data_IF_556905378670
#
_entry.id   IF_556905378670
#
_cell.length_a   1.000
_cell.length_b   1.000
_cell.length_c   1.000
_cell.angle_alpha   90.00
_cell.angle_beta   90.00
_cell.angle_gamma   90.00
#
_symmetry.space_group_name_H-M   'P 1'
#
loop_
_entity.id
_entity.type
_entity.pdbx_description
1 polymer ?
#
# COMPACT_ATOMS: atom_id res chain seq x y z
N UNK A 1 -23.59 34.10 -18.38
CA UNK A 1 -23.38 32.85 -17.56
C UNK A 1 -23.03 31.96 -18.89
N UNK A 2 -21.74 32.39 -19.31
CA UNK A 2 -20.81 31.38 -20.13
C UNK A 2 -20.80 29.75 -19.81
N UNK A 3 -21.62 29.17 -20.80
CA UNK A 3 -21.30 27.51 -20.64
C UNK A 3 -20.06 27.14 -20.59
N UNK A 4 -20.36 26.41 -19.35
CA UNK A 4 -18.94 25.36 -18.91
C UNK A 4 -18.29 24.51 -20.51
N UNK A 5 -17.15 24.70 -20.78
CA UNK A 5 -16.18 24.12 -21.07
C UNK A 5 -16.92 22.34 -21.10
N UNK A 6 -17.92 22.07 -22.68
CA UNK A 6 -17.85 20.45 -22.57
C UNK A 6 -16.83 19.49 -22.30
N UNK A 7 -16.94 18.97 -21.35
CA UNK A 7 -16.77 17.67 -20.69
C UNK A 7 -16.34 16.74 -21.80
N UNK A 8 -15.67 17.22 -22.83
CA UNK A 8 -15.17 15.77 -23.62
C UNK A 8 -14.10 15.37 -22.45
N UNK A 9 -14.51 14.36 -21.72
CA UNK A 9 -14.07 13.50 -21.25
C UNK A 9 -13.41 12.79 -22.09
N UNK A 10 -11.79 12.96 -22.08
CA UNK A 10 -10.49 12.18 -22.56
C UNK A 10 -10.44 10.52 -21.87
N UNK A 11 -11.57 9.87 -22.73
CA UNK A 11 -11.61 8.42 -22.54
C UNK A 11 -9.96 8.26 -22.10
N UNK A 12 -9.54 7.44 -21.25
CA UNK A 12 -8.28 7.08 -20.72
C UNK A 12 -8.66 5.56 -21.41
N UNK A 13 -7.44 5.23 -21.69
CA UNK A 13 -7.41 3.76 -22.38
C UNK A 13 -7.50 2.82 -21.16
N UNK A 14 -7.48 3.21 -20.00
CA UNK A 14 -7.82 1.95 -19.10
C UNK A 14 -9.11 2.19 -18.69
N UNK A 15 -10.50 2.84 -19.37
CA UNK A 15 -11.51 2.92 -19.46
C UNK A 15 -11.92 1.63 -19.96
N UNK A 16 -11.00 1.60 -21.34
CA UNK A 16 -11.56 0.65 -22.69
C UNK A 16 -11.36 -0.81 -22.29
N UNK A 17 -10.48 -0.75 -21.05
CA UNK A 17 -9.97 -2.62 -20.36
C UNK A 17 -10.61 -3.13 -19.41
N UNK A 18 -11.71 -2.50 -18.94
CA UNK A 18 -12.37 -2.91 -17.53
C UNK A 18 -13.69 -1.99 -17.32
N UNK A 19 -14.72 -2.25 -17.40
CA UNK A 19 -16.03 -1.70 -16.98
C UNK A 19 -15.64 -1.19 -15.47
N UNK A 20 -15.10 0.24 -15.20
CA UNK A 20 -14.80 0.89 -13.65
C UNK A 20 -16.15 0.65 -13.12
N UNK A 21 -17.52 0.84 -13.85
CA UNK A 21 -18.43 1.42 -13.15
C UNK A 21 -18.80 0.10 -12.69
N UNK A 22 -18.90 -1.04 -13.22
CA UNK A 22 -19.02 -2.11 -12.46
C UNK A 22 -18.21 -2.55 -11.54
N UNK A 23 -16.48 -2.52 -11.80
CA UNK A 23 -15.52 -2.39 -10.38
C UNK A 23 -16.06 -1.27 -9.29
N UNK A 24 -16.34 -0.32 -9.29
CA UNK A 24 -16.40 1.09 -7.88
C UNK A 24 -18.29 0.17 -7.44
N UNK A 25 -18.82 -0.17 -8.30
CA UNK A 25 -20.48 -1.16 -7.86
C UNK A 25 -20.47 -2.17 -6.76
N UNK A 26 -19.57 -3.31 -7.31
CA UNK A 26 -18.86 -4.52 -6.49
C UNK A 26 -18.22 -4.15 -5.69
N UNK A 27 -17.52 -3.25 -5.81
CA UNK A 27 -16.32 -2.47 -4.26
C UNK A 27 -17.74 -2.25 -3.25
N UNK A 28 -18.22 -1.36 -3.42
CA UNK A 28 -18.80 -0.81 -2.52
C UNK A 28 -19.98 -1.67 -2.00
N UNK A 29 -20.54 -2.89 -2.55
CA UNK A 29 -21.41 -3.64 -2.04
C UNK A 29 -20.68 -5.12 -0.85
N UNK A 30 -19.42 -5.23 -1.76
CA UNK A 30 -18.76 -6.11 -1.00
C UNK A 30 -17.59 -5.22 0.16
N UNK A 31 -17.53 -4.04 0.58
CA UNK A 31 -17.38 -3.24 1.74
C UNK A 31 -18.21 -2.99 2.47
N UNK A 32 -19.53 -3.37 1.95
CA UNK A 32 -20.82 -3.30 2.95
C UNK A 32 -20.83 -1.68 3.37
N UNK A 33 -22.06 -1.43 4.32
CA UNK A 33 -22.19 0.56 4.67
C UNK A 33 -21.24 0.66 5.62
N UNK A 34 -20.70 -0.43 6.63
CA UNK A 34 -19.49 -0.43 7.53
C UNK A 34 -20.77 -0.10 9.25
N UNK A 35 -20.07 -0.24 10.08
CA UNK A 35 -21.02 0.33 11.44
C UNK A 35 -21.91 1.31 11.43
N UNK A 36 -22.34 1.55 12.02
CA UNK A 36 -23.93 2.55 12.48
C UNK A 36 -23.04 3.69 13.14
N UNK A 37 -22.89 4.58 12.50
CA UNK A 37 -21.67 5.89 13.24
C UNK A 37 -22.55 7.07 13.25
N UNK A 38 -22.70 7.72 14.61
CA UNK A 38 -23.44 8.96 14.43
C UNK A 38 -23.15 10.39 14.05
N UNK A 39 -23.47 10.90 13.74
CA UNK A 39 -23.16 12.57 13.29
C UNK A 39 -21.99 12.89 14.43
N UNK A 40 -21.93 12.85 15.71
CA UNK A 40 -20.95 13.06 16.72
C UNK A 40 -20.08 12.20 16.73
N UNK A 41 -19.73 11.04 16.67
CA UNK A 41 -19.12 10.18 16.10
C UNK A 41 -17.91 10.54 15.02
N UNK A 42 -18.31 11.13 14.22
CA UNK A 42 -17.74 11.63 13.01
C UNK A 42 -17.48 12.98 12.84
N UNK A 43 -17.88 13.74 13.87
CA UNK A 43 -17.32 15.00 14.10
C UNK A 43 -16.53 14.73 15.18
N UNK A 44 -16.03 14.17 16.39
CA UNK A 44 -15.23 13.98 16.64
C UNK A 44 -14.27 13.29 16.14
N UNK A 45 -14.13 11.87 15.27
CA UNK A 45 -12.90 11.16 14.50
C UNK A 45 -12.79 12.37 13.66
N UNK A 46 -13.08 12.98 13.23
CA UNK A 46 -12.36 14.32 12.59
C UNK A 46 -11.71 15.46 13.40
N UNK A 47 -12.35 15.72 14.66
CA UNK A 47 -11.49 16.85 15.13
C UNK A 47 -10.20 15.79 15.57
N UNK A 48 -10.55 14.65 16.37
CA UNK A 48 -9.02 14.16 16.43
C UNK A 48 -8.18 14.10 15.46
N UNK A 49 -8.86 13.39 14.75
CA UNK A 49 -7.82 12.96 13.39
C UNK A 49 -7.18 14.37 12.77
N UNK A 50 -7.72 15.65 12.89
CA UNK A 50 -7.07 16.31 12.84
C UNK A 50 -5.91 17.26 13.21
N UNK A 51 -5.94 16.96 14.89
CA UNK A 51 -5.44 17.49 15.38
C UNK A 51 -3.96 16.16 15.89
N UNK A 52 -4.44 15.14 15.98
CA UNK A 52 -3.80 13.84 16.16
C UNK A 52 -2.55 13.85 15.41
N UNK A 53 -3.10 14.07 13.49
CA UNK A 53 -1.85 13.99 12.75
C UNK A 53 -1.24 14.65 12.67
N UNK A 54 -1.24 16.51 13.42
CA UNK A 54 -0.69 17.59 13.65
C UNK A 54 0.74 17.01 14.30
N UNK A 55 -0.08 16.32 15.24
CA UNK A 55 0.76 16.04 16.86
C UNK A 55 1.91 14.63 16.19
N UNK A 56 1.24 14.07 14.54
CA UNK A 56 2.28 12.89 14.77
C UNK A 56 2.80 13.32 13.68
N UNK A 57 2.77 13.93 12.99
CA UNK A 57 4.13 14.84 12.33
C UNK A 57 5.01 15.56 12.91
N UNK A 58 4.79 16.07 13.92
CA UNK A 58 6.21 16.62 15.13
C UNK A 58 6.86 15.40 16.01
N UNK A 59 6.20 14.47 16.39
CA UNK A 59 6.70 13.53 17.33
C UNK A 59 7.48 12.24 15.92
N UNK A 60 6.98 12.30 14.72
CA UNK A 60 7.63 11.69 13.84
C UNK A 60 9.06 12.34 13.52
N UNK A 61 8.86 13.50 13.25
CA UNK A 61 10.18 14.27 12.57
C UNK A 61 11.34 14.29 13.48
N UNK A 62 10.85 14.74 14.99
CA UNK A 62 11.31 15.04 15.98
C UNK A 62 12.29 13.47 16.58
N UNK A 63 11.59 12.55 16.06
CA UNK A 63 11.95 11.34 16.46
C UNK A 63 12.91 10.73 15.37
N UNK A 64 12.68 11.07 14.19
CA UNK A 64 13.58 10.55 12.95
C UNK A 64 14.99 11.55 12.60
N UNK A 65 14.30 12.74 12.37
CA UNK A 65 15.08 14.02 12.62
C UNK A 65 15.49 14.32 10.81
N UNK A 66 13.85 13.73 10.48
CA UNK A 66 13.73 14.18 8.77
C UNK A 66 12.57 15.43 8.46
N UNK A 67 12.96 16.19 8.20
CA UNK A 67 11.95 16.92 7.77
C UNK A 67 11.23 17.08 6.17
N UNK A 68 10.11 16.77 6.31
CA UNK A 68 9.42 16.41 4.86
C UNK A 68 8.98 17.94 4.08
N UNK A 69 9.28 18.37 3.07
CA UNK A 69 9.17 19.62 2.67
C UNK A 69 7.64 19.68 2.62
N UNK A 70 6.90 20.94 2.06
CA UNK A 70 5.50 20.89 1.48
C UNK A 70 4.55 21.37 2.61
N UNK A 71 3.27 21.64 2.33
CA UNK A 71 2.41 21.42 3.08
C UNK A 71 2.56 20.62 4.39
N UNK A 72 1.87 21.26 5.52
CA UNK A 72 2.04 20.23 6.65
C UNK A 72 1.05 18.98 6.40
N UNK A 73 0.94 17.73 7.04
CA UNK A 73 0.27 16.74 7.28
C UNK A 73 -0.93 17.39 7.56
N UNK A 74 -2.21 16.83 6.58
CA UNK A 74 -3.75 17.35 7.07
C UNK A 74 -4.39 16.01 6.77
N UNK A 75 -5.53 15.78 7.42
CA UNK A 75 -6.38 14.48 7.72
C UNK A 75 -7.72 14.67 7.05
N UNK A 76 -7.87 13.48 6.34
CA UNK A 76 -9.28 13.68 5.23
C UNK A 76 -9.62 12.28 6.00
N UNK A 77 -10.96 12.38 6.65
CA UNK A 77 -11.50 11.05 7.29
C UNK A 77 -12.70 10.80 6.09
N UNK A 78 -12.87 9.76 5.76
CA UNK A 78 -14.05 9.54 4.53
C UNK A 78 -14.39 8.13 4.80
N UNK A 79 -15.71 7.91 4.09
CA UNK A 79 -15.98 6.65 4.46
C UNK A 79 -15.44 5.77 3.15
N UNK A 80 -16.10 4.49 3.29
CA UNK A 80 -15.49 3.25 2.49
C UNK A 80 -15.69 3.53 0.76
N UNK A 81 -16.67 4.01 0.66
CA UNK A 81 -17.00 4.31 -0.60
C UNK A 81 -16.38 5.45 -1.46
N UNK A 82 -15.88 6.70 -0.42
CA UNK A 82 -15.17 7.87 -0.96
C UNK A 82 -13.81 6.73 -1.24
N UNK A 83 -13.00 6.33 -0.54
CA UNK A 83 -12.19 5.69 -0.64
C UNK A 83 -11.69 4.57 -2.08
N UNK A 84 -13.21 3.80 -2.17
CA UNK A 84 -13.12 3.06 -3.14
C UNK A 84 -12.66 3.89 -4.61
N UNK A 85 -13.86 4.99 -4.73
CA UNK A 85 -13.54 5.92 -5.82
C UNK A 85 -12.54 6.32 -5.80
N UNK A 86 -11.50 7.10 -5.03
CA UNK A 86 -10.53 7.85 -5.22
C UNK A 86 -9.35 6.47 -5.45
N UNK A 87 -9.18 5.32 -5.14
CA UNK A 87 -8.32 4.01 -5.07
C UNK A 87 -8.92 3.61 -6.79
N UNK A 88 -9.83 3.02 -6.79
CA UNK A 88 -10.20 3.67 -8.56
C UNK A 88 -9.45 4.33 -9.49
N UNK A 89 -9.36 5.40 -9.45
CA UNK A 89 -8.93 6.38 -10.26
C UNK A 89 -7.54 6.61 -10.20
N UNK A 90 -7.11 5.89 -9.26
CA UNK A 90 -5.43 6.03 -9.42
C UNK A 90 -5.43 4.41 -9.86
N UNK A 91 -6.01 3.34 -9.76
CA UNK A 91 -5.47 2.09 -10.69
C UNK A 91 -5.83 2.65 -11.80
N UNK A 92 -6.73 3.43 -12.19
CA UNK A 92 -7.02 3.50 -14.01
C UNK A 92 -5.72 4.25 -13.90
N UNK A 93 -5.30 5.55 -13.53
CA UNK A 93 -3.57 5.90 -13.75
C UNK A 93 -2.80 4.90 -14.13
N UNK A 94 -2.51 4.08 -12.90
CA UNK A 94 -1.55 3.23 -12.94
C UNK A 94 -1.13 1.94 -14.12
N UNK A 95 -2.75 1.85 -14.73
CA UNK A 95 -2.84 1.08 -15.76
C UNK A 95 -2.81 1.32 -16.89
N UNK A 96 -2.78 2.52 -17.26
CA UNK A 96 -2.47 3.45 -18.37
C UNK A 96 -1.92 2.95 -19.39
N UNK A 97 -0.86 2.88 -19.00
CA UNK A 97 0.60 2.10 -19.88
C UNK A 97 0.35 0.81 -20.32
N UNK A 98 -0.49 -0.09 -19.25
CA UNK A 98 -0.89 -1.51 -19.97
C UNK A 98 -2.14 -1.36 -21.00
N UNK A 99 -3.13 -0.60 -20.76
CA UNK A 99 -4.23 -0.26 -21.21
C UNK A 99 -4.08 -0.04 -23.07
N UNK A 100 -3.05 1.06 -23.23
CA UNK A 100 -2.35 1.70 -24.38
C UNK A 100 -1.90 -0.02 -25.24
N UNK A 101 -1.02 -0.15 -24.64
CA UNK A 101 -0.18 -1.43 -25.48
C UNK A 101 -1.27 -2.74 -25.58
N UNK A 102 -2.24 -3.17 -24.64
CA UNK A 102 -3.34 -3.82 -24.90
C UNK A 102 -4.43 -3.84 -25.87
N UNK A 103 -4.45 -2.60 -25.88
CA UNK A 103 -5.64 -1.72 -26.88
C UNK A 103 -4.71 -2.03 -28.57
N UNK A 104 -3.59 -1.38 -28.67
CA UNK A 104 -3.30 -1.75 -29.79
C UNK A 104 -2.92 -3.03 -30.50
N UNK A 105 -2.68 -4.29 -29.56
CA UNK A 105 -2.94 -5.38 -30.08
C UNK A 105 -3.84 -5.77 -30.61
N UNK A 106 -5.15 -5.33 -29.55
CA UNK A 106 -6.28 -6.22 -29.62
C UNK A 106 -7.58 -4.81 -29.36
N UNK A 107 -7.34 -3.86 -30.37
CA UNK A 107 -8.46 -3.02 -29.99
C UNK A 107 -10.06 -3.07 -29.33
N UNK A 108 -10.49 -4.25 -30.02
CA UNK A 108 -12.03 -4.28 -29.35
C UNK A 108 -11.85 -5.70 -28.23
N UNK A 109 -12.18 -4.90 -27.45
CA UNK A 109 -12.26 -5.94 -25.69
C UNK A 109 -14.18 -6.48 -25.95
N UNK A 110 -14.39 -7.73 -25.49
CA UNK A 110 -15.92 -8.10 -25.55
C UNK A 110 -16.68 -7.29 -24.40
N UNK A 111 -17.67 -6.89 -24.32
CA UNK A 111 -18.35 -6.13 -23.03
C UNK A 111 -18.28 -6.84 -21.67
N UNK A 112 -17.99 -8.42 -22.19
CA UNK A 112 -18.30 -9.16 -20.92
C UNK A 112 -16.64 -9.34 -20.16
N UNK A 113 -15.66 -9.54 -21.28
CA UNK A 113 -14.94 -8.94 -20.71
C UNK A 113 -14.01 -8.06 -19.67
N UNK A 114 -14.43 -6.99 -19.80
CA UNK A 114 -14.65 -5.50 -19.11
C UNK A 114 -15.11 -5.61 -17.91
N UNK A 115 -16.46 -6.55 -17.95
CA UNK A 115 -17.23 -6.75 -16.56
C UNK A 115 -16.20 -7.36 -16.05
N UNK A 116 -16.17 -8.74 -16.59
CA UNK A 116 -15.32 -9.70 -15.53
C UNK A 116 -14.34 -9.04 -15.27
N UNK A 117 -13.39 -7.93 -15.59
CA UNK A 117 -11.85 -7.37 -15.02
C UNK A 117 -12.55 -6.76 -14.19
N UNK A 118 -13.46 -5.88 -14.27
CA UNK A 118 -14.12 -4.81 -13.63
C UNK A 118 -14.61 -5.16 -12.20
N UNK A 119 -15.69 -6.85 -12.68
CA UNK A 119 -16.05 -7.69 -11.03
C UNK A 119 -14.68 -7.79 -10.17
N UNK A 120 -13.83 -8.25 -10.39
CA UNK A 120 -12.40 -8.76 -10.11
C UNK A 120 -11.72 -7.77 -9.54
N UNK A 121 -11.67 -6.43 -10.10
CA UNK A 121 -10.98 -5.31 -9.59
C UNK A 121 -11.91 -4.79 -8.18
N UNK A 122 -13.22 -4.71 -8.68
CA UNK A 122 -14.18 -4.45 -7.50
C UNK A 122 -14.27 -5.44 -6.48
N UNK A 123 -14.27 -6.49 -6.62
CA UNK A 123 -13.75 -7.71 -5.23
C UNK A 123 -12.80 -7.51 -4.31
N UNK A 124 -11.50 -6.88 -5.30
CA UNK A 124 -10.11 -6.66 -4.41
C UNK A 124 -10.37 -5.75 -3.44
N UNK A 125 -10.67 -4.36 -4.49
CA UNK A 125 -11.02 -3.06 -3.93
C UNK A 125 -12.07 -3.25 -2.91
N UNK A 126 -12.82 -3.44 -2.70
CA UNK A 126 -14.21 -4.03 -2.02
C UNK A 126 -13.72 -4.42 -0.32
N UNK A 127 -12.80 -5.86 -0.73
CA UNK A 127 -12.19 -6.42 0.37
C UNK A 127 -11.21 -5.78 1.02
N UNK A 128 -10.20 -4.68 0.36
CA UNK A 128 -9.43 -4.22 1.18
C UNK A 128 -10.45 -2.74 1.99
N UNK A 129 -10.94 -2.30 0.85
CA UNK A 129 -12.00 -0.84 1.84
C UNK A 129 -12.82 -1.41 3.51
N UNK A 130 -12.56 -2.68 3.65
CA UNK A 130 -13.42 -2.86 4.75
C UNK A 130 -11.83 -2.84 5.70
N UNK A 131 -11.11 -2.99 5.22
CA UNK A 131 -9.60 -3.25 5.94
C UNK A 131 -8.72 -2.01 6.48
N UNK A 132 -8.79 -0.95 5.44
CA UNK A 132 -7.94 0.24 5.45
C UNK A 132 -8.70 0.88 6.76
N UNK A 133 -7.26 1.46 8.01
CA UNK A 133 -8.05 2.57 8.67
C UNK A 133 -7.09 4.24 8.25
N UNK A 134 -6.16 3.91 7.25
CA UNK A 134 -5.51 5.06 7.03
C UNK A 134 -4.53 4.89 5.66
N UNK A 135 -4.56 5.53 4.96
CA UNK A 135 -3.79 5.79 3.59
C UNK A 135 -3.16 6.81 3.37
N UNK A 136 -1.31 6.79 3.59
CA UNK A 136 -0.71 8.34 2.91
C UNK A 136 -0.69 7.66 1.06
N UNK A 137 -1.35 8.53 0.24
CA UNK A 137 -1.40 8.03 -1.05
C UNK A 137 -0.50 8.83 -1.87
N UNK A 138 0.14 7.80 -2.34
CA UNK A 138 1.61 7.78 -3.07
C UNK A 138 1.27 8.33 -4.50
N UNK A 139 0.57 7.81 -4.85
CA UNK A 139 -0.03 7.55 -6.11
C UNK A 139 -0.66 9.09 -6.85
N UNK A 140 -1.52 9.65 -5.72
CA UNK A 140 -2.26 11.11 -6.26
C UNK A 140 -1.36 12.24 -6.58
N UNK A 141 -1.56 13.04 -7.51
CA UNK A 141 -0.88 14.38 -8.15
C UNK A 141 -0.42 15.20 -6.34
N UNK A 142 1.13 15.65 -7.01
CA UNK A 142 2.04 16.41 -6.28
C UNK A 142 1.42 17.33 -5.66
N UNK A 143 0.31 17.98 -5.93
CA UNK A 143 -0.71 19.17 -5.47
C UNK A 143 -1.34 18.91 -4.25
N UNK A 144 -1.20 18.00 -3.54
CA UNK A 144 -1.77 17.40 -2.17
C UNK A 144 -0.63 16.29 -1.69
N UNK A 145 0.61 16.84 -1.66
CA UNK A 145 1.42 16.05 -0.71
C UNK A 145 1.30 15.90 0.80
N UNK A 146 0.13 16.98 1.24
CA UNK A 146 -0.07 17.05 2.76
C UNK A 146 -0.98 16.08 3.26
N UNK A 147 -1.43 15.20 2.21
CA UNK A 147 -3.40 14.69 2.74
C UNK A 147 -3.16 13.22 2.79
N UNK A 148 -3.49 12.89 4.29
CA UNK A 148 -3.70 11.37 4.62
C UNK A 148 -5.09 11.22 4.96
N UNK A 149 -5.41 10.24 4.30
CA UNK A 149 -7.37 9.63 4.31
C UNK A 149 -7.01 8.55 5.65
N UNK A 150 -8.11 8.49 5.95
CA UNK A 150 -8.91 7.74 7.31
C UNK A 150 -10.05 7.41 6.65
N UNK A 151 -9.84 6.11 6.93
CA UNK A 151 -11.31 5.43 6.76
C UNK A 151 -12.20 5.21 7.87
N UNK A 152 -13.24 6.73 8.37
CA UNK A 152 -14.00 6.48 9.42
C UNK A 152 -14.45 5.03 9.81
N UNK A 153 -15.31 4.80 9.11
CA UNK A 153 -16.38 3.87 9.74
C UNK A 153 -15.20 2.61 10.25
N UNK A 154 -14.11 2.22 9.46
CA UNK A 154 -13.11 1.14 9.65
C UNK A 154 -12.90 1.46 11.50
N UNK A 155 -12.03 2.72 11.37
CA UNK A 155 -11.75 3.00 12.91
C UNK A 155 -12.90 2.71 13.92
N UNK A 156 -14.06 3.42 13.42
CA UNK A 156 -15.09 3.26 14.66
C UNK A 156 -15.02 1.71 15.30
N UNK A 157 -15.28 1.02 13.86
CA UNK A 157 -15.73 -0.38 14.39
C UNK A 157 -14.39 -0.92 14.99
N UNK A 158 -12.86 -1.02 14.27
CA UNK A 158 -12.12 -1.32 15.19
C UNK A 158 -11.74 -0.93 16.82
N UNK A 159 -12.15 0.26 16.85
CA UNK A 159 -12.01 0.71 18.46
C UNK A 159 -13.18 0.24 19.32
N UNK A 160 -14.69 0.11 18.52
CA UNK A 160 -15.85 -0.28 19.42
C UNK A 160 -15.45 -2.43 19.44
N UNK A 161 -15.11 -2.75 18.91
CA UNK A 161 -14.74 -4.09 18.78
C UNK A 161 -13.73 -5.00 19.52
N UNK A 162 -12.42 -3.88 20.06
CA UNK A 162 -11.60 -4.32 20.99
C UNK A 162 -11.54 -3.70 21.85
N UNK A 163 -12.67 -2.40 21.93
CA UNK A 163 -12.56 -1.37 23.24
C UNK A 163 -11.30 -0.48 23.39
N UNK A 164 -10.82 -0.25 22.77
CA UNK A 164 -9.67 0.79 22.70
C UNK A 164 -10.14 2.01 23.07
N UNK A 165 -9.05 2.60 23.27
CA UNK A 165 -9.26 4.38 23.63
C UNK A 165 -8.82 5.32 22.36
N UNK A 166 -10.46 5.56 22.19
CA UNK A 166 -9.73 6.24 20.58
C UNK A 166 -9.11 7.16 20.47
N UNK A 167 -8.43 7.83 21.52
CA UNK A 167 -7.72 8.83 20.94
C UNK A 167 -6.00 8.40 20.73
N UNK A 168 -5.75 7.36 21.51
CA UNK A 168 -4.48 6.79 21.90
C UNK A 168 -4.46 5.93 20.29
N UNK A 169 -5.58 5.21 20.10
CA UNK A 169 -5.69 4.51 18.44
C UNK A 169 -5.37 5.11 17.58
N UNK A 170 -6.44 6.30 17.76
CA UNK A 170 -6.31 7.39 16.34
C UNK A 170 -5.02 7.65 16.18
N UNK A 171 -4.02 8.50 17.29
CA UNK A 171 -3.02 8.90 17.41
C UNK A 171 -2.00 7.75 17.02
N UNK A 172 -1.88 6.81 17.64
CA UNK A 172 -1.34 5.71 16.42
C UNK A 172 -1.58 5.24 14.72
N UNK A 173 -2.33 4.78 14.74
CA UNK A 173 -2.94 4.79 13.12
C UNK A 173 -2.15 6.36 12.24
N UNK A 174 -2.10 7.77 13.23
CA UNK A 174 -1.53 8.40 12.34
C UNK A 174 -0.42 8.77 12.43
N UNK A 175 0.52 8.19 13.38
CA UNK A 175 2.14 8.17 12.94
C UNK A 175 2.46 7.23 12.24
N UNK A 176 1.82 6.18 11.95
CA UNK A 176 2.17 5.26 10.76
C UNK A 176 2.19 6.15 9.56
N UNK A 177 0.89 6.45 8.81
CA UNK A 177 0.53 7.26 7.92
C UNK A 177 1.36 8.61 8.00
N UNK A 178 1.65 9.56 8.72
CA UNK A 178 2.41 10.42 8.81
C UNK A 178 4.11 9.93 8.45
N UNK A 179 4.23 8.96 8.86
CA UNK A 179 5.55 8.69 8.76
C UNK A 179 5.94 7.81 7.20
N UNK A 180 4.85 7.58 6.24
CA UNK A 180 4.92 7.32 5.18
C UNK A 180 5.36 8.51 4.55
N UNK A 181 4.02 10.02 5.00
CA UNK A 181 4.39 11.08 4.06
C UNK A 181 5.67 11.52 4.77
N UNK A 182 6.25 11.35 5.39
CA UNK A 182 7.68 12.06 5.76
C UNK A 182 8.54 11.02 4.93
N UNK A 183 8.48 10.10 4.62
CA UNK A 183 9.54 9.00 3.83
C UNK A 183 9.16 9.69 2.26
N UNK A 184 8.03 10.01 1.92
CA UNK A 184 7.61 10.56 0.51
C UNK A 184 7.92 12.30 0.21
N UNK A 185 8.22 13.05 1.63
CA UNK A 185 8.82 14.42 1.55
C UNK A 185 9.87 14.51 1.55
N UNK A 186 10.77 13.32 2.03
CA UNK A 186 12.22 14.11 2.73
C UNK A 186 12.90 13.33 0.97
N UNK A 187 12.09 12.11 0.14
CA UNK A 187 12.87 11.84 -0.43
C UNK A 187 11.64 11.97 -2.20
N UNK A 188 11.98 12.70 -2.61
CA UNK A 188 10.91 12.86 -3.75
C UNK A 188 11.17 12.09 -4.95
N UNK A 189 12.45 11.51 -4.85
CA UNK A 189 12.89 10.82 -6.45
C UNK A 189 11.73 9.13 -6.05
N UNK A 190 11.51 9.04 -4.82
CA UNK A 190 11.08 7.99 -4.00
C UNK A 190 9.22 7.37 -4.99
N UNK A 191 8.91 8.46 -5.33
CA UNK A 191 7.70 8.47 -6.11
C UNK A 191 7.91 8.11 -7.62
N UNK A 192 8.51 8.19 -8.10
CA UNK A 192 9.53 8.70 -9.52
C UNK A 192 10.04 7.32 -9.69
N UNK A 193 10.77 6.54 -8.90
CA UNK A 193 11.29 5.23 -8.68
C UNK A 193 10.21 4.15 -8.63
N UNK A 194 9.45 4.46 -7.48
CA UNK A 194 8.37 3.26 -7.72
C UNK A 194 7.30 3.25 -8.70
N UNK A 195 7.33 4.66 -9.08
CA UNK A 195 5.82 4.79 -10.95
C UNK A 195 7.13 3.90 -11.64
N UNK A 196 8.36 4.03 -11.96
CA UNK A 196 9.10 3.26 -12.70
C UNK A 196 9.24 1.14 -12.99
N UNK A 197 9.62 1.06 -11.76
CA UNK A 197 8.81 -0.02 -11.29
C UNK A 197 7.99 -0.67 -11.67
N UNK A 198 6.90 0.21 -11.10
CA UNK A 198 5.63 -0.49 -12.07
C UNK A 198 5.37 -0.38 -13.35
N UNK A 199 6.01 0.57 -14.59
CA UNK A 199 6.42 0.60 -16.00
C UNK A 199 7.15 -0.03 -16.44
N UNK A 200 7.98 -0.65 -16.00
CA UNK A 200 9.12 -1.92 -16.08
C UNK A 200 8.06 -2.94 -16.29
N UNK A 201 7.35 -3.31 -14.81
CA UNK A 201 6.37 -4.27 -14.41
C UNK A 201 5.43 -4.65 -15.75
N UNK A 202 4.40 -3.65 -15.79
CA UNK A 202 3.38 -3.16 -16.91
C UNK A 202 4.29 -3.52 -18.08
N UNK A 203 5.33 -2.91 -17.96
CA UNK A 203 6.10 -3.38 -19.88
C UNK A 203 6.46 -4.56 -19.98
N UNK A 204 6.90 -5.26 -19.30
CA UNK A 204 7.27 -6.69 -19.09
C UNK A 204 6.05 -7.78 -19.48
N UNK A 205 4.71 -7.15 -19.42
CA UNK A 205 3.76 -8.40 -19.23
C UNK A 205 3.69 -8.58 -20.86
N UNK A 206 3.79 -9.85 -21.74
CA UNK A 206 3.67 -10.25 -22.84
C UNK A 206 2.44 -10.25 -22.56
N UNK A 207 1.81 -9.52 -24.25
CA UNK A 207 0.51 -9.98 -24.22
C UNK A 207 0.45 -10.49 -25.48
N UNK A 208 1.11 -11.23 -26.32
CA UNK A 208 0.88 -12.61 -27.60
C UNK A 208 0.07 -13.62 -27.09
N UNK A 209 -0.30 -13.65 -27.72
CA UNK A 209 -1.60 -14.89 -27.35
C UNK A 209 -0.42 -16.40 -27.36
N UNK A 210 -0.69 -17.07 -26.31
CA UNK A 210 0.41 -18.46 -26.26
C UNK A 210 1.32 -17.95 -24.77
N UNK A 211 1.88 -16.76 -24.34
CA UNK A 211 2.70 -16.12 -23.34
C UNK A 211 2.54 -16.87 -22.00
N UNK A 212 1.23 -16.56 -21.76
CA UNK A 212 0.36 -17.64 -21.15
C UNK A 212 0.60 -18.75 -20.33
N UNK A 213 0.38 -19.54 -21.96
CA UNK A 213 0.39 -20.93 -21.54
C UNK A 213 1.93 -21.34 -21.44
N UNK A 214 3.17 -20.85 -21.93
CA UNK A 214 4.10 -20.95 -21.72
C UNK A 214 4.65 -20.41 -20.40
N UNK A 215 4.12 -19.72 -20.06
CA UNK A 215 4.24 -19.59 -18.30
C UNK A 215 3.69 -20.46 -17.08
N UNK A 216 2.12 -20.83 -17.77
CA UNK A 216 2.14 -21.96 -17.08
C UNK A 216 2.52 -23.49 -17.12
N UNK A 217 3.26 -23.66 -18.53
CA UNK A 217 3.64 -24.79 -18.30
C UNK A 217 5.09 -24.71 -17.61
N UNK A 218 5.88 -24.02 -17.94
CA UNK A 218 7.01 -23.79 -17.15
C UNK A 218 6.76 -24.33 -15.10
N UNK A 219 5.79 -22.99 -15.09
CA UNK A 219 5.66 -23.03 -13.71
C UNK A 219 4.59 -24.73 -13.04
N UNK A 220 4.20 -25.60 -14.15
CA UNK A 220 4.52 -27.12 -14.02
C UNK A 220 5.39 -27.96 -14.20
N UNK A 221 5.96 -27.54 -14.28
CA UNK A 221 7.83 -27.91 -14.79
C UNK A 221 8.56 -28.22 -13.78
N UNK A 222 8.40 -26.73 -13.07
CA UNK A 222 9.19 -26.30 -12.02
C UNK A 222 8.29 -27.58 -10.77
N UNK A 223 6.71 -27.26 -10.96
CA UNK A 223 6.06 -27.65 -9.07
C UNK A 223 6.55 -29.25 -9.36
N UNK A 224 6.95 -29.84 -10.57
CA UNK A 224 6.84 -31.19 -10.88
C UNK A 224 8.63 -31.43 -10.28
N UNK A 225 9.32 -30.29 -10.44
CA UNK A 225 10.80 -30.39 -9.98
C UNK A 225 10.78 -30.39 -8.37
N UNK A 226 10.15 -29.08 -8.35
CA UNK A 226 10.24 -29.20 -6.73
C UNK A 226 8.49 -28.76 -6.37
N UNK A 227 8.15 -29.82 -5.60
CA UNK A 227 6.90 -29.69 -4.81
C UNK A 227 6.21 -28.44 -3.35
N UNK A 228 7.94 -28.10 -3.23
CA UNK A 228 7.43 -26.90 -2.02
C UNK A 228 7.99 -25.70 -2.29
N UNK A 229 8.02 -25.65 -3.24
CA UNK A 229 8.37 -24.20 -4.40
C UNK A 229 6.53 -23.31 -4.79
N UNK A 230 5.47 -24.09 -4.19
CA UNK A 230 4.05 -23.86 -4.18
C UNK A 230 3.76 -22.85 -3.11
N UNK A 231 4.44 -23.18 -1.53
CA UNK A 231 4.10 -22.73 -0.47
C UNK A 231 4.63 -21.18 -0.53
N UNK A 232 3.67 -20.26 -0.57
CA UNK A 232 3.77 -19.00 -0.05
C UNK A 232 3.81 -18.60 -1.35
N UNK A 233 4.50 -17.08 -1.63
CA UNK A 233 5.08 -16.84 -2.76
C UNK A 233 5.74 -17.27 -3.74
N UNK A 234 5.88 -18.34 -3.43
CA UNK A 234 6.77 -19.26 -4.67
C UNK A 234 6.17 -19.75 -5.69
N UNK A 235 4.28 -19.97 -5.42
CA UNK A 235 3.48 -20.03 -6.63
C UNK A 235 3.30 -19.10 -6.88
N UNK A 236 3.21 -17.84 -6.92
CA UNK A 236 3.46 -16.82 -7.43
C UNK A 236 4.77 -16.14 -8.48
N UNK A 237 5.33 -16.66 -7.88
CA UNK A 237 6.95 -16.46 -8.43
C UNK A 237 7.11 -17.38 -9.91
N UNK A 238 6.86 -18.38 -9.65
CA UNK A 238 7.14 -19.47 -10.76
C UNK A 238 6.43 -18.92 -11.91
N UNK A 239 5.14 -18.34 -11.70
CA UNK A 239 4.62 -17.79 -12.99
C UNK A 239 5.34 -16.42 -13.29
N UNK A 240 6.66 -15.66 -12.93
CA UNK A 240 7.30 -14.57 -13.32
C UNK A 240 8.35 -15.06 -14.65
N UNK A 241 8.27 -14.34 -15.30
CA UNK A 241 9.44 -14.48 -15.95
C UNK A 241 10.58 -14.20 -15.54
N UNK A 242 12.31 -14.50 -15.45
CA UNK A 242 13.29 -13.75 -14.68
C UNK A 242 13.38 -12.29 -14.78
N UNK A 243 12.90 -11.63 -15.79
CA UNK A 243 12.87 -9.96 -15.68
C UNK A 243 11.80 -9.60 -14.22
N UNK A 244 10.66 -10.14 -14.45
CA UNK A 244 9.56 -9.60 -13.37
C UNK A 244 9.87 -9.83 -12.33
N UNK A 245 10.78 -11.07 -11.92
CA UNK A 245 11.44 -11.48 -10.92
C UNK A 245 12.69 -10.42 -10.50
N UNK A 246 13.30 -9.66 -10.67
CA UNK A 246 14.00 -8.89 -10.47
C UNK A 246 13.51 -7.81 -10.02
N UNK A 247 12.12 -7.54 -11.44
CA UNK A 247 11.24 -6.13 -10.61
C UNK A 247 10.70 -6.49 -9.21
N UNK A 248 10.25 -7.55 -9.12
CA UNK A 248 9.24 -7.93 -7.77
C UNK A 248 10.05 -7.92 -7.03
N UNK A 249 11.62 -8.39 -6.85
CA UNK A 249 12.40 -8.06 -5.51
C UNK A 249 12.83 -6.88 -5.19
N UNK A 250 12.94 -6.27 -6.41
CA UNK A 250 13.26 -4.54 -5.88
C UNK A 250 12.18 -3.72 -5.21
N UNK A 251 11.03 -4.31 -6.01
CA UNK A 251 9.49 -3.61 -5.14
C UNK A 251 9.58 -3.96 -4.02
N UNK A 252 9.72 -5.18 -3.31
CA UNK A 252 9.58 -5.82 -2.36
C UNK A 252 10.87 -5.35 -1.34
N UNK A 253 11.77 -5.28 -1.48
CA UNK A 253 12.86 -4.72 -1.06
C UNK A 253 12.91 -3.30 -0.58
N UNK A 254 12.41 -2.25 -1.13
CA UNK A 254 11.40 -0.89 -1.15
C UNK A 254 10.26 -1.25 -0.83
N UNK A 255 9.62 -1.84 -0.05
CA UNK A 255 8.44 -1.95 0.48
C UNK A 255 8.68 -2.34 1.66
N UNK A 256 9.61 -3.69 2.28
CA UNK A 256 9.96 -3.88 3.10
C UNK A 256 10.76 -2.63 4.13
N UNK A 257 11.54 -1.90 2.67
CA UNK A 257 12.28 -0.40 3.81
C UNK A 257 10.92 -0.01 4.52
N UNK A 258 10.14 0.53 3.37
CA UNK A 258 9.44 1.76 3.62
C UNK A 258 8.49 1.49 4.77
N UNK A 259 7.81 0.18 4.73
CA UNK A 259 6.65 -0.54 6.29
C UNK A 259 7.71 -0.61 7.42
N UNK A 260 8.61 -1.21 6.94
CA UNK A 260 9.88 -1.68 8.23
C UNK A 260 10.40 -0.50 9.14
N UNK A 261 10.13 0.49 8.31
CA UNK A 261 10.67 2.33 8.89
C UNK A 261 9.39 2.44 9.75
N UNK A 262 8.34 2.33 9.07
CA UNK A 262 7.08 3.22 9.36
C UNK A 262 6.66 2.11 10.55
N UNK A 263 6.93 1.25 10.71
CA UNK A 263 6.53 -0.19 11.61
C UNK A 263 7.21 0.28 13.29
N UNK A 264 8.99 0.51 12.61
CA UNK A 264 9.58 0.94 14.12
C UNK A 264 9.49 2.27 14.33
N UNK A 265 8.93 3.03 13.41
CA UNK A 265 9.01 4.74 14.34
C UNK A 265 7.55 4.60 14.81
N UNK A 266 6.59 3.90 14.36
CA UNK A 266 5.56 3.94 15.20
C UNK A 266 5.63 3.21 16.39
N UNK A 267 6.11 2.20 16.24
CA UNK A 267 6.68 0.96 17.74
C UNK A 267 7.51 2.29 18.62
N UNK A 268 8.92 2.84 18.43
CA UNK A 268 9.31 3.70 19.03
C UNK A 268 8.75 5.05 19.43
N UNK A 269 8.07 5.95 18.87
CA UNK A 269 7.18 6.93 19.35
C UNK A 269 6.09 6.92 19.78
N UNK A 270 5.24 5.67 19.47
CA UNK A 270 4.16 5.44 20.39
C UNK A 270 4.19 4.81 21.71
N UNK A 271 5.32 3.93 21.84
CA UNK A 271 5.84 4.11 22.84
C UNK A 271 6.07 4.94 24.58
N UNK A 272 5.90 6.34 23.62
CA UNK A 272 6.37 7.45 24.51
C UNK A 272 4.97 8.51 24.78
N UNK A 273 3.79 8.22 23.53
CA UNK A 273 2.83 8.79 22.96
C UNK A 273 1.45 8.03 23.63
N UNK A 274 1.90 6.73 23.37
CA UNK A 274 0.24 6.00 23.08
C UNK A 274 0.28 5.19 24.51
N UNK A 275 -0.58 5.35 25.51
CA UNK A 275 -0.81 4.89 27.22
C UNK A 275 -0.95 3.04 26.85
N UNK A 276 -2.18 3.00 25.94
CA UNK A 276 -2.38 1.66 25.70
C UNK A 276 -2.42 1.13 24.82
N UNK A 277 -0.93 1.39 24.40
CA UNK A 277 -0.16 0.78 23.49
C UNK A 277 -0.10 -1.05 23.65
N UNK A 278 -0.34 -1.52 24.72
CA UNK A 278 -0.17 -3.18 24.15
C UNK A 278 -0.98 -3.51 24.24
N UNK A 279 -2.58 -2.80 24.45
CA UNK A 279 -3.94 -3.44 24.15
C UNK A 279 -3.63 -3.82 22.82
N UNK A 280 -3.15 -2.10 21.85
CA UNK A 280 -3.66 -2.27 20.33
C UNK A 280 -2.93 -3.12 19.67
N UNK A 281 -1.84 -3.47 20.30
CA UNK A 281 -0.98 -4.29 19.66
C UNK A 281 -1.59 -6.20 19.61
N UNK A 282 -2.09 -5.81 21.17
CA UNK A 282 -2.91 -7.28 21.00
C UNK A 282 -3.94 -7.59 19.90
N UNK A 283 -4.77 -6.45 20.01
CA UNK A 283 -6.18 -6.60 19.16
C UNK A 283 -5.89 -6.71 17.41
N UNK A 284 -4.49 -5.91 17.18
CA UNK A 284 -3.89 -6.21 16.00
C UNK A 284 -3.50 -7.53 15.53
N UNK A 285 -2.84 -8.22 16.99
CA UNK A 285 -2.44 -9.79 16.51
C UNK A 285 -3.88 -10.68 16.18
N UNK A 286 -4.74 -10.55 17.51
CA UNK A 286 -6.08 -11.23 16.82
C UNK A 286 -6.55 -11.02 15.70
N UNK A 287 -6.67 -9.68 15.27
CA UNK A 287 -7.20 -9.22 13.62
C UNK A 287 -6.39 -10.37 13.26
N UNK A 288 -4.78 -10.46 13.06
CA UNK A 288 -4.26 -11.86 11.95
C UNK A 288 -4.46 -12.60 12.50
N UNK A 289 -5.13 -13.23 13.57
CA UNK A 289 -4.99 -14.55 13.65
C UNK A 289 -6.23 -15.63 12.96
N UNK A 290 -6.96 -14.95 12.26
CA UNK A 290 -8.23 -14.94 11.73
C UNK A 290 -8.47 -16.31 10.76
N UNK A 291 -9.62 -17.25 11.03
CA UNK A 291 -9.22 -17.95 10.57
C UNK A 291 -10.47 -18.14 9.34
N UNK A 292 -10.67 -19.14 8.44
CA UNK A 292 -11.71 -19.70 7.43
C UNK A 292 -11.36 -19.19 5.85
N UNK A 293 -12.22 -18.65 5.37
CA UNK A 293 -12.53 -17.98 3.84
C UNK A 293 -11.87 -16.95 3.51
N UNK A 294 -11.28 -16.12 5.02
CA UNK A 294 -10.65 -15.10 5.21
C UNK A 294 -9.07 -15.54 4.79
N UNK A 295 -8.81 -16.38 5.40
CA UNK A 295 -7.03 -16.71 5.33
C UNK A 295 -7.24 -17.17 3.57
N UNK A 296 -7.74 -18.05 3.17
CA UNK A 296 -7.77 -18.40 1.95
C UNK A 296 -8.05 -16.99 0.91
N UNK A 297 -8.27 -16.14 0.71
CA UNK A 297 -8.55 -15.45 0.92
C UNK A 297 -7.10 -14.22 0.63
N UNK A 298 -7.02 -13.83 1.85
CA UNK A 298 -5.74 -13.83 2.61
C UNK A 298 -4.34 -14.29 1.98
N UNK A 299 -4.52 -15.51 1.37
CA UNK A 299 -3.21 -16.20 0.75
C UNK A 299 -3.43 -15.95 -0.70
N UNK A 300 -4.43 -15.97 -1.14
CA UNK A 300 -5.10 -15.57 -2.49
C UNK A 300 -4.00 -14.66 -3.04
N UNK A 301 -4.14 -13.39 -2.47
CA UNK A 301 -3.38 -11.70 -2.61
C UNK A 301 -2.04 -12.01 -1.81
N UNK A 302 -2.11 -12.78 -1.49
CA UNK A 302 -0.55 -12.88 -0.98
C UNK A 302 -0.19 -11.63 0.53
N UNK A 303 -1.23 -11.76 1.25
CA UNK A 303 -1.62 -10.47 2.42
C UNK A 303 -0.61 -11.22 3.82
N UNK A 304 -0.19 -12.34 3.79
CA UNK A 304 0.24 -13.10 5.29
C UNK A 304 1.78 -13.18 4.47
N UNK A 305 2.34 -12.88 3.75
CA UNK A 305 3.87 -12.45 2.73
C UNK A 305 4.09 -10.69 3.34
N UNK A 306 2.78 -9.76 3.35
CA UNK A 306 2.93 -8.60 3.54
C UNK A 306 3.67 -8.37 4.78
N UNK A 307 2.66 -9.48 6.06
CA UNK A 307 3.39 -9.37 7.45
C UNK A 307 4.37 -9.89 7.70
N UNK A 308 4.81 -10.79 6.92
CA UNK A 308 6.49 -11.19 7.37
C UNK A 308 7.62 -10.46 6.38
N UNK A 309 7.30 -9.30 6.03
CA UNK A 309 7.79 -8.74 4.94
C UNK A 309 8.03 -7.38 5.85
N UNK A 310 6.96 -7.13 6.48
CA UNK A 310 7.35 -5.79 7.61
C UNK A 310 8.17 -6.44 8.76
N UNK A 311 7.84 -7.46 9.15
CA UNK A 311 9.09 -7.84 10.55
C UNK A 311 10.31 -7.93 9.63
N UNK A 312 10.69 -8.13 8.51
CA UNK A 312 11.78 -8.36 8.08
C UNK A 312 12.39 -6.84 7.80
N UNK A 313 11.49 -6.12 7.48
CA UNK A 313 12.00 -4.53 7.29
C UNK A 313 12.32 -3.59 8.57
N UNK A 314 11.07 -4.25 9.59
CA UNK A 314 11.24 -3.43 11.23
C UNK A 314 12.66 -4.20 11.96
N UNK A 315 12.94 -5.18 11.64
CA UNK A 315 14.35 -5.91 12.07
C UNK A 315 15.72 -5.55 11.25
N UNK A 316 15.56 -5.03 10.11
CA UNK A 316 16.50 -4.39 8.85
C UNK A 316 16.90 -3.23 9.88
N UNK A 317 15.59 -2.01 10.12
CA UNK A 317 15.63 -0.86 10.15
C UNK A 317 16.39 -1.34 12.00
N UNK A 318 15.89 -1.44 12.63
CA UNK A 318 16.53 -1.71 13.93
C UNK A 318 17.88 -2.12 13.80
N UNK A 319 18.67 -2.98 13.09
CA UNK A 319 19.79 -3.43 13.11
C UNK A 319 20.89 -2.41 12.62
N UNK A 320 19.97 -1.53 11.83
CA UNK A 320 20.86 -0.37 10.98
C UNK A 320 21.31 0.51 12.02
N UNK A 321 20.19 0.79 12.75
CA UNK A 321 20.15 1.69 13.67
C UNK A 321 20.89 1.20 14.96
N UNK A 322 20.81 0.35 15.46
CA UNK A 322 21.51 -0.47 16.06
C UNK A 322 23.14 -0.07 16.55
N UNK A 323 23.96 -0.23 14.97
CA UNK A 323 24.96 -0.05 14.13
C UNK A 323 25.86 1.42 14.27
N UNK A 324 24.80 2.04 13.66
CA UNK A 324 25.26 3.29 12.86
C UNK A 324 24.40 4.73 13.44
N UNK A 325 23.41 4.72 14.42
CA UNK A 325 22.21 5.22 14.56
C UNK A 325 21.41 5.78 13.78
N UNK A 326 20.52 6.70 13.98
CA UNK A 326 19.35 7.42 13.19
C UNK A 326 19.85 7.71 11.88
N UNK A 327 21.25 8.58 12.06
CA UNK A 327 21.92 9.82 10.89
C UNK A 327 22.24 8.15 9.76
N UNK A 328 22.77 7.41 10.08
CA UNK A 328 23.33 5.41 9.04
C UNK A 328 22.21 5.77 8.29
N UNK A 329 20.89 5.66 9.00
CA UNK A 329 19.47 4.81 8.53
C UNK A 329 18.99 6.06 7.66
N UNK A 330 19.18 7.23 7.98
CA UNK A 330 18.77 8.18 6.86
C UNK A 330 19.37 8.30 5.74
N UNK A 331 20.75 7.97 5.59
CA UNK A 331 20.94 7.67 4.37
C UNK A 331 20.36 7.06 3.03
N UNK A 332 19.32 6.26 3.62
CA UNK A 332 18.65 5.55 2.40
C UNK A 332 17.89 6.44 1.70
N UNK A 333 17.53 7.31 2.33
CA UNK A 333 16.75 8.49 2.00
C UNK A 333 17.36 9.22 0.63
N UNK A 334 18.45 9.59 1.00
CA UNK A 334 19.33 10.35 -0.30
C UNK A 334 19.32 9.93 -1.52
N UNK A 335 19.51 8.98 -1.63
CA UNK A 335 19.07 8.50 -3.21
C UNK A 335 18.91 7.18 -3.34
N UNK A 336 18.13 6.91 -4.79
CA UNK A 336 17.79 5.44 -5.10
C UNK A 336 18.76 3.92 -4.80
N UNK A 337 19.96 4.62 -5.51
CA UNK A 337 21.44 3.79 -4.92
C UNK A 337 21.37 3.21 -3.38
N UNK A 338 20.93 3.81 -2.45
CA UNK A 338 21.01 3.63 -1.14
C UNK A 338 20.06 2.52 -0.96
N UNK A 339 18.69 2.41 -1.94
CA UNK A 339 17.47 1.38 -1.21
C UNK A 339 18.44 0.04 -1.24
N UNK A 340 18.13 -0.53 -0.14
CA UNK A 340 18.51 -1.94 0.32
C UNK A 340 18.35 -3.17 -0.71
N UNK A 341 18.42 -3.91 -1.20
CA UNK A 341 18.62 -4.74 -1.69
C UNK A 341 17.93 -6.31 -1.32
N UNK A 342 17.46 -7.14 -1.40
CA UNK A 342 16.33 -8.31 -0.68
C UNK A 342 17.36 -9.10 -0.01
N UNK A 343 18.54 -9.10 -0.23
CA UNK A 343 19.99 -10.02 0.56
C UNK A 343 20.12 -9.01 1.18
N UNK A 344 20.14 -7.67 1.07
CA UNK A 344 20.13 -6.51 2.07
C UNK A 344 19.92 -6.61 3.60
N UNK A 345 18.53 -6.54 3.30
CA UNK A 345 17.38 -6.59 3.82
C UNK A 345 17.20 -7.98 5.27
N UNK A 346 17.73 -9.01 4.36
CA UNK A 346 18.11 -10.13 5.05
C UNK A 346 19.21 -10.11 6.01
N UNK A 347 20.53 -9.22 5.08
CA UNK A 347 21.45 -9.47 5.74
C UNK A 347 22.03 -7.55 6.33
N UNK A 348 21.34 -6.99 7.28
CA UNK A 348 21.43 -5.79 7.51
C UNK A 348 23.03 -5.16 7.24
N UNK A 349 23.91 -5.89 7.87
CA UNK A 349 25.51 -5.54 8.14
C UNK A 349 26.01 -5.34 6.56
N UNK A 350 25.74 -5.85 5.25
CA UNK A 350 25.96 -5.92 3.98
C UNK A 350 25.42 -4.14 3.49
N UNK A 351 24.71 -3.56 3.85
CA UNK A 351 24.04 -2.39 3.63
C UNK A 351 24.67 -1.63 4.40
N UNK A 352 24.86 -1.57 5.34
CA UNK A 352 25.74 -0.64 6.62
C UNK A 352 27.23 -0.43 5.78
N UNK A 353 27.94 -1.42 5.30
CA UNK A 353 29.21 -1.72 4.45
C UNK A 353 28.89 -0.93 3.04
N UNK A 354 28.09 -1.12 2.81
CA UNK A 354 27.83 -0.55 1.44
C UNK A 354 28.03 0.86 1.24
N UNK A 355 27.01 1.04 2.08
CA UNK A 355 26.14 2.52 2.47
C UNK A 355 26.80 3.48 3.38
N UNK A 356 27.47 3.11 4.47
CA UNK A 356 28.09 3.45 5.67
C UNK A 356 29.65 3.77 5.59
N UNK A 357 30.34 3.12 4.47
CA UNK A 357 31.79 3.11 4.21
C UNK A 357 32.25 4.55 3.24
#
# INVERSE_FOLDING_TARGET
VAPAPDDAVLAFPAERIADWSTAVDLAKIVAGPGPAVTADDRAQLRADLTELTALAQDEVQGFTGLTAGGPGARAWVMGRGDWIRRNTVGLQRLMEPLAVRLLEAKPDRSAIARKALGAQVGSILGYVARRVLGQYDVFLPADDDGLIYYVGPNMIDFERRYGLEPRDFRLWVAIHEVTHRVQFGVAPWLRGYLGGLVDEYLGSISIEGGALTGQLRHAVDELQRDRSAWEGLGGVLLLLTPPQREIFARTQAMMSLLEGHASYVMNEVAARSVPDLARIQRALAERRSTRGVEQAFQRAIAFDQKVAQYAAGERFVREVVARGGQDALNQVWSSSSNLPTRDEVAEPARWVTRVGG
#
